data_IF_585270812444
#
_entry.id   IF_585270812444
#
_cell.length_a   1.000
_cell.length_b   1.000
_cell.length_c   1.000
_cell.angle_alpha   90.00
_cell.angle_beta   90.00
_cell.angle_gamma   90.00
#
_symmetry.space_group_name_H-M   'P 1'
#
loop_
_entity.id
_entity.type
_entity.pdbx_description
1 polymer ?
#
# COMPACT_ATOMS: atom_id res chain seq x y z
N UNK A 1 30.26 -2.52 -15.80
CA UNK A 1 29.52 -1.50 -16.34
C UNK A 1 28.04 -2.03 -16.04
N UNK A 2 27.44 -3.05 -16.93
CA UNK A 2 25.87 -3.62 -16.69
C UNK A 2 26.16 -4.44 -15.66
N UNK A 3 26.60 -4.90 -14.77
CA UNK A 3 26.71 -5.88 -14.25
C UNK A 3 25.95 -5.34 -12.53
N UNK A 4 26.64 -4.04 -12.08
CA UNK A 4 26.62 -3.61 -11.21
C UNK A 4 24.91 -2.79 -11.02
N UNK A 5 24.42 -2.03 -12.37
CA UNK A 5 22.91 -2.32 -12.53
C UNK A 5 22.44 -3.18 -12.48
N UNK A 6 22.35 -4.28 -13.13
CA UNK A 6 21.64 -5.37 -13.05
C UNK A 6 21.24 -5.49 -11.79
N UNK A 7 22.83 -6.19 -10.43
CA UNK A 7 22.18 -5.86 -9.37
C UNK A 7 21.39 -5.34 -8.56
N UNK A 8 21.60 -3.95 -8.95
CA UNK A 8 20.69 -2.75 -7.94
C UNK A 8 19.39 -3.65 -8.64
N UNK A 9 18.88 -3.37 -9.45
CA UNK A 9 17.82 -3.61 -10.06
C UNK A 9 17.24 -5.00 -9.45
N UNK A 10 18.10 -6.09 -9.33
CA UNK A 10 17.79 -7.49 -8.53
C UNK A 10 17.63 -7.34 -7.20
N UNK A 11 18.48 -6.54 -6.78
CA UNK A 11 17.62 -6.20 -5.29
C UNK A 11 16.91 -5.35 -4.80
N UNK A 12 16.67 -4.66 -5.34
CA UNK A 12 15.45 -3.46 -5.44
C UNK A 12 14.27 -4.17 -5.79
N UNK A 13 14.25 -5.56 -6.89
CA UNK A 13 13.11 -6.58 -6.81
C UNK A 13 12.72 -7.35 -5.72
N UNK A 14 13.99 -7.91 -5.45
CA UNK A 14 13.52 -8.25 -4.09
C UNK A 14 13.36 -8.21 -2.69
N UNK A 15 13.44 -6.61 -2.46
CA UNK A 15 13.08 -6.18 -1.54
C UNK A 15 11.83 -5.38 -1.69
N UNK A 16 10.90 -5.42 -2.93
CA UNK A 16 9.49 -4.47 -3.61
C UNK A 16 8.86 -6.14 -3.02
N UNK A 17 9.42 -7.20 -4.14
CA UNK A 17 8.70 -8.45 -3.69
C UNK A 17 8.15 -8.87 -2.50
N UNK A 18 9.17 -8.90 -1.13
CA UNK A 18 9.28 -9.13 0.13
C UNK A 18 8.37 -8.11 0.59
N UNK A 19 8.01 -6.93 0.28
CA UNK A 19 6.83 -6.22 0.90
C UNK A 19 5.23 -6.35 -0.08
N UNK A 20 5.67 -6.95 -1.23
CA UNK A 20 4.04 -7.54 -1.35
C UNK A 20 4.00 -8.73 -0.93
N UNK A 21 4.77 -9.66 -0.72
CA UNK A 21 4.32 -10.94 -0.07
C UNK A 21 4.12 -10.43 1.66
N UNK A 22 4.44 -9.75 2.20
CA UNK A 22 4.22 -9.67 3.53
C UNK A 22 2.67 -8.69 3.44
N UNK A 23 2.22 -7.71 2.51
CA UNK A 23 1.33 -7.73 1.88
C UNK A 23 -0.07 -8.59 2.08
N UNK A 24 0.83 -9.63 0.89
CA UNK A 24 -0.44 -10.49 0.40
C UNK A 24 -0.65 -11.42 1.87
N UNK A 25 0.36 -11.73 2.95
CA UNK A 25 0.14 -12.57 3.92
C UNK A 25 -0.94 -11.49 4.92
N UNK A 26 -0.90 -9.96 5.02
CA UNK A 26 -1.29 -9.58 5.88
C UNK A 26 -3.00 -9.88 5.42
N UNK A 27 -3.42 -9.70 3.69
CA UNK A 27 -4.83 -9.86 3.44
C UNK A 27 -5.20 -11.40 3.49
N UNK A 28 -4.35 -12.05 3.55
CA UNK A 28 -4.77 -13.84 3.45
C UNK A 28 -4.69 -14.17 4.87
N UNK A 29 -5.30 -15.70 4.77
CA UNK A 29 -5.74 -15.96 6.13
C UNK A 29 -7.22 -15.95 6.99
N UNK A 30 -7.48 -16.93 7.90
CA UNK A 30 -8.66 -17.02 8.62
C UNK A 30 -8.88 -15.47 9.41
N UNK A 31 -10.08 -15.08 9.78
CA UNK A 31 -10.27 -13.86 10.40
C UNK A 31 -9.81 -12.04 9.87
N UNK A 32 -9.80 -12.39 9.08
CA UNK A 32 -9.91 -11.30 7.92
C UNK A 32 -10.87 -10.25 7.35
N UNK A 33 -11.32 -9.31 8.46
CA UNK A 33 -12.33 -8.61 7.81
C UNK A 33 -12.20 -7.64 6.59
N UNK A 34 -13.35 -7.42 5.73
CA UNK A 34 -13.42 -6.67 4.78
C UNK A 34 -12.52 -5.16 4.87
N UNK A 35 -12.92 -4.56 6.16
CA UNK A 35 -12.25 -3.03 6.66
C UNK A 35 -10.68 -3.49 6.86
N UNK A 36 -10.42 -4.75 7.22
CA UNK A 36 -8.88 -4.99 7.36
C UNK A 36 -8.03 -4.65 6.00
N UNK A 37 -8.97 -6.03 5.17
CA UNK A 37 -8.00 -5.60 3.87
C UNK A 37 -8.26 -4.10 3.50
N UNK A 38 -9.38 -3.42 3.05
CA UNK A 38 -9.13 -2.26 2.98
C UNK A 38 -8.17 -1.41 3.41
N UNK A 39 -8.35 -1.42 4.91
CA UNK A 39 -7.05 -0.46 5.60
C UNK A 39 -5.28 -0.88 5.40
N UNK A 40 -5.44 -2.53 5.36
CA UNK A 40 -4.21 -2.95 4.62
C UNK A 40 -3.97 -1.77 3.51
N UNK A 41 -4.52 -2.71 2.39
CA UNK A 41 -4.27 -1.98 0.94
C UNK A 41 -3.70 -0.60 0.86
N UNK A 42 -4.58 0.03 1.27
CA UNK A 42 -4.87 1.41 1.04
C UNK A 42 -3.15 2.19 2.31
N UNK A 43 -2.84 1.56 3.07
CA UNK A 43 -2.05 1.78 3.78
C UNK A 43 -0.56 1.54 2.81
N UNK A 44 -0.56 0.15 2.01
CA UNK A 44 0.23 -0.15 1.50
C UNK A 44 0.90 0.99 0.48
N UNK A 45 -0.66 1.33 -0.60
CA UNK A 45 -0.47 2.28 -1.54
C UNK A 45 0.12 3.47 -0.90
N UNK A 46 -0.10 4.41 0.32
CA UNK A 46 0.07 5.35 0.73
C UNK A 46 1.71 4.58 0.84
N UNK A 47 2.52 4.00 1.06
CA UNK A 47 3.76 3.47 1.32
C UNK A 47 4.36 3.43 0.26
N UNK A 48 4.06 3.06 -0.99
CA UNK A 48 4.69 3.02 -2.44
C UNK A 48 4.82 4.46 -2.53
N UNK A 49 4.04 5.64 -2.33
CA UNK A 49 4.44 7.20 -2.84
C UNK A 49 5.59 7.32 -1.50
N UNK A 50 5.50 7.07 -0.34
CA UNK A 50 6.70 7.14 0.78
C UNK A 50 7.81 6.66 -0.02
N UNK A 51 8.06 5.39 -0.35
CA UNK A 51 8.88 4.78 -0.73
C UNK A 51 9.55 4.94 -1.83
N UNK A 52 8.92 5.91 -2.61
CA UNK A 52 8.79 6.37 -3.96
C UNK A 52 9.86 7.78 -4.07
N UNK A 53 9.13 9.00 -2.52
CA UNK A 53 9.53 10.12 -2.40
C UNK A 53 11.13 9.90 -1.48
N UNK A 54 11.41 8.94 -0.79
CA UNK A 54 12.67 8.24 -0.42
C UNK A 54 13.62 7.88 -1.47
N UNK A 55 13.31 6.99 -2.35
CA UNK A 55 14.19 6.74 -3.50
C UNK A 55 14.81 7.69 -4.21
N UNK A 56 13.58 9.00 -4.44
CA UNK A 56 14.69 10.32 -4.84
C UNK A 56 14.74 10.94 -4.45
N UNK A 57 15.20 10.94 -3.16
CA UNK A 57 16.09 11.95 -2.12
C UNK A 57 17.40 10.52 -1.75
N UNK A 58 17.51 9.60 -3.09
CA UNK A 58 18.58 8.21 -3.02
C UNK A 58 18.47 8.52 -1.08
N UNK A 59 17.47 8.12 -0.22
CA UNK A 59 17.48 7.48 0.64
C UNK A 59 17.05 5.80 0.55
N UNK A 60 17.66 5.29 0.52
CA UNK A 60 17.42 3.63 0.13
C UNK A 60 17.22 3.07 1.70
N UNK A 61 17.45 3.32 3.02
CA UNK A 61 17.22 2.54 4.10
C UNK A 61 15.70 1.80 4.39
N UNK A 62 14.93 1.95 3.45
CA UNK A 62 14.11 0.87 3.59
C UNK A 62 13.75 -0.09 2.67
N UNK A 63 14.98 -0.03 1.80
CA UNK A 63 15.54 -1.63 1.01
C UNK A 63 16.86 -1.80 1.13
N UNK A 64 16.60 -3.26 2.39
CA UNK A 64 17.79 -4.06 2.68
C UNK A 64 18.90 -4.62 1.51
N UNK A 65 17.87 -4.73 0.56
CA UNK A 65 19.39 -5.51 -0.56
C UNK A 65 19.92 -4.07 -1.19
N UNK A 66 19.00 -3.39 -1.67
CA UNK A 66 19.08 -1.92 -2.44
C UNK A 66 20.26 -1.33 -1.83
N UNK A 67 19.79 -1.07 -0.85
CA UNK A 67 20.89 -0.25 0.32
C UNK A 67 22.35 -0.36 0.53
N UNK A 68 22.76 -1.94 -0.27
CA UNK A 68 24.59 -2.04 -0.10
C UNK A 68 25.10 -2.08 -1.24
N UNK A 69 23.78 -1.56 -2.85
CA UNK A 69 24.24 -1.20 -4.07
C UNK A 69 25.05 0.43 -3.88
N UNK A 70 25.38 0.52 -4.97
CA UNK A 70 25.34 1.94 -5.70
C UNK A 70 24.72 2.04 -6.91
N UNK A 71 23.46 2.70 -6.87
CA UNK A 71 22.66 2.37 -8.51
C UNK A 71 22.98 3.87 -8.78
N UNK A 72 22.99 3.62 -10.19
CA UNK A 72 23.37 5.07 -10.79
C UNK A 72 21.91 5.81 -11.03
N UNK A 73 22.16 7.19 -11.12
CA UNK A 73 20.89 8.02 -11.31
C UNK A 73 19.94 7.63 -12.47
N UNK A 74 19.97 7.03 -13.30
CA UNK A 74 19.13 6.19 -14.32
C UNK A 74 18.46 4.98 -13.65
N UNK A 75 19.00 4.41 -13.00
CA UNK A 75 18.29 3.24 -12.06
C UNK A 75 17.40 3.75 -10.61
N UNK A 76 18.04 4.26 -10.19
CA UNK A 76 16.62 4.94 -9.34
C UNK A 76 15.77 5.89 -9.94
N UNK A 77 15.59 6.41 -10.93
CA UNK A 77 14.82 6.91 -11.99
C UNK A 77 13.73 5.35 -11.96
N UNK A 78 14.27 4.43 -13.16
CA UNK A 78 13.42 3.26 -13.29
C UNK A 78 12.89 2.80 -12.04
N UNK A 79 13.22 2.65 -11.38
CA UNK A 79 12.80 2.38 -9.55
C UNK A 79 11.60 3.22 -8.77
N UNK A 80 12.18 4.76 -9.07
CA UNK A 80 10.59 5.55 -8.78
C UNK A 80 9.54 5.48 -9.90
N UNK A 81 9.89 5.35 -11.00
CA UNK A 81 8.95 4.82 -12.31
C UNK A 81 7.89 3.60 -11.83
N UNK A 82 8.85 2.42 -11.43
CA UNK A 82 8.04 1.38 -11.57
C UNK A 82 7.25 1.12 -10.23
N UNK A 83 7.56 2.30 -8.90
CA UNK A 83 6.63 2.36 -8.02
C UNK A 83 5.89 3.18 -8.43
N UNK A 84 5.62 4.01 -8.91
CA UNK A 84 4.55 4.82 -9.53
C UNK A 84 3.49 3.80 -10.08
N UNK A 85 3.85 3.23 -10.97
CA UNK A 85 3.18 2.67 -12.01
C UNK A 85 2.65 1.82 -10.94
N UNK A 86 3.08 0.88 -9.81
CA UNK A 86 2.64 -0.05 -9.06
C UNK A 86 1.35 0.63 -8.16
N UNK A 87 1.90 2.23 -7.61
CA UNK A 87 0.89 2.42 -7.39
C UNK A 87 -0.52 2.87 -7.64
N UNK A 88 0.09 3.25 -8.59
CA UNK A 88 -1.45 3.87 -9.56
C UNK A 88 -2.39 2.75 -10.22
N UNK A 89 -1.31 1.59 -10.73
CA UNK A 89 -1.97 0.08 -10.54
C UNK A 89 -3.21 -0.07 -9.81
N UNK A 90 -2.44 -0.57 -8.13
CA UNK A 90 -3.51 -0.96 -6.99
C UNK A 90 -4.43 0.41 -7.11
N UNK A 91 -4.15 1.37 -6.92
CA UNK A 91 -5.07 2.41 -6.71
C UNK A 91 -6.56 2.11 -7.92
N UNK A 92 -5.85 2.04 -8.59
CA UNK A 92 -6.86 1.65 -10.02
C UNK A 92 -7.97 -0.12 -9.57
N UNK A 93 -7.33 -0.43 -9.58
CA UNK A 93 -7.57 -2.39 -9.47
C UNK A 93 -8.65 -2.10 -7.53
N UNK A 94 -8.19 -1.46 -6.88
CA UNK A 94 -9.22 -1.38 -6.11
C UNK A 94 -9.90 -0.11 -5.41
N UNK A 95 -10.32 0.35 -6.62
CA UNK A 95 -11.15 1.86 -6.54
C UNK A 95 -12.62 1.54 -6.00
N UNK A 96 -12.81 0.55 -6.04
CA UNK A 96 -14.26 0.02 -5.73
C UNK A 96 -14.08 -0.26 -3.99
N UNK A 97 -13.15 -1.14 -4.01
CA UNK A 97 -13.16 -1.18 -2.24
C UNK A 97 -12.78 0.07 -1.34
N UNK A 98 -11.94 1.25 -1.99
CA UNK A 98 -11.89 2.44 -1.69
C UNK A 98 -13.30 3.22 -1.45
N UNK A 99 -14.23 3.09 -1.98
CA UNK A 99 -15.51 3.76 -2.13
C UNK A 99 -16.54 3.01 -1.19
N UNK A 100 -16.31 2.09 -0.82
CA UNK A 100 -17.15 0.86 0.40
C UNK A 100 -17.02 1.88 1.75
N UNK A 101 -18.14 2.96 2.16
CA UNK A 101 -18.47 3.21 3.36
C UNK A 101 -18.78 2.13 4.20
N UNK A 102 -18.00 1.21 5.34
CA UNK A 102 -18.41 1.17 6.68
C UNK A 102 -19.22 1.89 7.63
N UNK A 103 -20.20 1.02 8.08
CA UNK A 103 -21.21 1.80 9.60
C UNK A 103 -19.98 1.93 10.09
N UNK A 104 -19.98 3.14 10.92
CA UNK A 104 -19.39 3.48 11.96
C UNK A 104 -19.74 2.56 13.28
N UNK A 105 -20.73 1.92 13.41
CA UNK A 105 -20.55 0.70 14.46
C UNK A 105 -19.71 -0.36 14.07
N UNK A 106 -18.95 -0.50 13.11
CA UNK A 106 -18.49 -1.76 12.37
C UNK A 106 -17.01 -1.25 12.54
N UNK A 107 -16.77 0.26 12.32
CA UNK A 107 -15.25 0.74 12.07
C UNK A 107 -14.82 1.13 13.58
N UNK A 108 -15.79 1.82 14.43
CA UNK A 108 -15.38 2.34 16.02
C UNK A 108 -16.81 1.97 16.62
N UNK A 109 -16.78 0.16 16.73
CA UNK A 109 -17.77 0.03 17.84
C UNK A 109 -17.76 1.02 19.12
N UNK A 110 -16.95 1.25 19.76
CA UNK A 110 -16.80 1.58 21.29
C UNK A 110 -16.65 3.28 21.21
N UNK A 111 -16.93 3.88 19.93
CA UNK A 111 -16.91 5.53 19.96
C UNK A 111 -18.56 5.90 19.42
N UNK A 112 -19.51 4.44 18.80
CA UNK A 112 -20.63 4.33 18.12
C UNK A 112 -21.42 4.93 19.40
N UNK A 113 -22.20 6.34 19.21
CA UNK A 113 -23.29 6.63 20.00
C UNK A 113 -24.82 6.45 18.64
N UNK A 114 -26.04 5.58 19.63
CA UNK A 114 -27.41 5.74 18.25
C UNK A 114 -27.74 7.30 18.44
N UNK A 115 -27.46 8.37 18.55
CA UNK A 115 -27.74 9.50 19.14
C UNK A 115 -27.12 10.59 17.84
N UNK A 116 -26.10 10.04 17.51
CA UNK A 116 -25.43 10.61 16.11
C UNK A 116 -25.72 10.36 14.91
N UNK A 117 -26.09 9.68 14.62
CA UNK A 117 -26.96 9.60 12.94
C UNK A 117 -28.02 8.60 12.40
N UNK A 118 -28.88 9.43 11.22
CA UNK A 118 -29.91 9.79 10.29
C UNK A 118 -30.02 7.89 9.71
N UNK A 119 -29.40 7.42 10.44
CA UNK A 119 -29.46 5.57 10.40
C UNK A 119 -30.93 5.04 10.26
N UNK A 120 -31.19 5.79 11.17
CA UNK A 120 -33.10 5.38 11.62
C UNK A 120 -34.17 5.94 10.99
N UNK A 121 -33.64 7.46 10.29
CA UNK A 121 -34.63 7.65 9.62
C UNK A 121 -34.77 6.94 8.27
N UNK A 122 -33.96 5.90 7.85
CA UNK A 122 -34.21 5.18 6.26
C UNK A 122 -34.51 3.56 6.49
N UNK A 123 -34.67 3.38 7.80
CA UNK A 123 -35.49 2.17 8.33
C UNK A 123 -36.70 2.24 8.31
N UNK A 124 -37.11 3.28 8.65
CA UNK A 124 -38.63 3.07 9.10
C UNK A 124 -39.64 3.55 7.63
N UNK A 125 -38.89 3.35 6.30
CA UNK A 125 -40.09 4.45 5.12
C UNK A 125 -40.17 2.73 4.31
N UNK A 126 -40.14 1.79 4.64
CA UNK A 126 -40.57 0.63 4.01
C UNK A 126 -41.71 0.26 4.71
#
# INVERSE_FOLDING_TARGET
MKSIEAKAMISYLADIFGKLNALNKELQGEQKTLMDCKTKMFGFISKLGFLKAHVLRNNLSHFPHLSKCVPSQNVLQIISENLSNLHDDLSDRFFDLKQINFPSWVAQPFLFTWENNDCLAKMESD
#
